data_IF_991274843384
#
_entry.id   IF_991274843384
#
_cell.length_a   1.000
_cell.length_b   1.000
_cell.length_c   1.000
_cell.angle_alpha   90.00
_cell.angle_beta   90.00
_cell.angle_gamma   90.00
#
_symmetry.space_group_name_H-M   'P 1'
#
loop_
_entity.id
_entity.type
_entity.pdbx_description
1 polymer ?
#
# COMPACT_ATOMS: atom_id res chain seq x y z
N UNK A 1 -11.42 -31.60 118.85
CA UNK A 1 -12.46 -31.03 119.81
C UNK A 1 -13.99 -31.45 118.68
N UNK A 2 -14.76 -32.39 118.80
CA UNK A 2 -15.32 -32.28 120.86
C UNK A 2 -16.52 -31.28 120.92
N UNK A 3 -17.49 -31.37 121.29
CA UNK A 3 -17.77 -32.36 122.38
C UNK A 3 -19.64 -32.17 120.92
N UNK A 4 -20.91 -33.49 121.76
CA UNK A 4 -21.02 -34.30 122.43
C UNK A 4 -21.79 -32.92 123.67
N UNK A 5 -22.82 -33.86 124.40
CA UNK A 5 -23.82 -34.67 124.46
C UNK A 5 -25.23 -33.31 125.17
N UNK A 6 -26.66 -33.47 125.03
CA UNK A 6 -26.93 -34.99 125.54
C UNK A 6 -28.60 -35.01 124.58
N UNK A 7 -29.23 -35.91 124.79
CA UNK A 7 -30.55 -36.80 125.60
C UNK A 7 -31.23 -35.75 126.30
N UNK A 8 -32.40 -36.01 126.89
CA UNK A 8 -33.05 -37.19 126.95
C UNK A 8 -34.43 -37.20 126.96
N UNK A 9 -34.82 -38.35 126.54
CA UNK A 9 -36.43 -38.65 127.02
C UNK A 9 -37.71 -38.14 126.79
N UNK A 10 -38.83 -38.97 126.50
CA UNK A 10 -39.40 -40.04 127.31
C UNK A 10 -40.10 -40.59 126.04
N UNK A 11 -40.68 -41.86 126.38
CA UNK A 11 -41.30 -43.24 125.39
C UNK A 11 -42.90 -42.58 125.53
N UNK A 12 -43.58 -43.11 124.40
CA UNK A 12 -44.60 -43.74 124.26
C UNK A 12 -45.21 -44.26 123.06
N UNK A 13 -45.51 -45.20 122.67
CA UNK A 13 -45.93 -45.74 121.23
C UNK A 13 -47.41 -45.80 121.42
N UNK A 14 -48.00 -45.43 120.16
CA UNK A 14 -49.35 -45.94 119.32
C UNK A 14 -49.73 -45.97 118.15
N UNK A 15 -50.02 -47.47 118.08
CA UNK A 15 -50.34 -47.50 116.52
C UNK A 15 -51.23 -47.22 115.77
N UNK A 16 -50.37 -46.77 114.62
CA UNK A 16 -50.91 -46.03 113.18
C UNK A 16 -50.51 -46.88 111.90
N UNK A 17 -51.37 -47.34 111.60
CA UNK A 17 -50.96 -47.88 110.08
C UNK A 17 -51.05 -47.16 109.51
N UNK A 18 -50.41 -46.48 108.81
CA UNK A 18 -50.47 -45.84 107.33
C UNK A 18 -50.11 -46.13 106.13
N UNK A 19 -50.93 -47.16 105.78
CA UNK A 19 -50.04 -47.06 104.21
C UNK A 19 -49.96 -46.23 103.54
N UNK A 20 -48.12 -46.29 103.27
CA UNK A 20 -47.57 -45.55 102.26
C UNK A 20 -48.07 -46.22 101.02
N UNK A 21 -49.90 -46.14 100.67
CA UNK A 21 -49.84 -46.24 99.03
C UNK A 21 -48.53 -45.19 97.92
N UNK A 22 -48.13 -45.55 97.24
CA UNK A 22 -47.65 -45.55 96.01
C UNK A 22 -48.34 -45.52 95.37
N UNK A 23 -49.80 -44.43 95.32
CA UNK A 23 -50.47 -44.12 94.10
C UNK A 23 -49.55 -42.94 93.43
N UNK A 24 -48.47 -43.56 92.56
CA UNK A 24 -47.94 -42.74 91.99
C UNK A 24 -48.63 -41.92 90.70
N UNK A 25 -49.03 -41.10 90.66
CA UNK A 25 -50.29 -40.07 89.97
C UNK A 25 -49.37 -39.91 88.44
N UNK A 26 -49.99 -41.11 87.63
CA UNK A 26 -50.11 -40.51 86.26
C UNK A 26 -50.87 -39.80 85.84
N UNK A 27 -49.75 -38.53 86.06
CA UNK A 27 -50.31 -37.22 85.40
C UNK A 27 -51.43 -37.47 84.29
N UNK A 28 -52.87 -37.87 83.20
CA UNK A 28 -52.76 -37.91 82.73
C UNK A 28 -52.54 -36.65 81.64
N UNK A 29 -51.88 -36.74 80.77
CA UNK A 29 -51.12 -35.42 80.38
C UNK A 29 -51.48 -35.95 79.07
N UNK A 30 -52.76 -36.13 78.97
CA UNK A 30 -53.74 -35.92 77.35
C UNK A 30 -53.73 -34.32 76.94
N UNK A 31 -52.87 -33.87 76.30
CA UNK A 31 -53.06 -32.03 76.12
C UNK A 31 -54.57 -31.77 75.53
N UNK A 32 -54.93 -30.30 75.67
CA UNK A 32 -56.22 -30.00 75.54
C UNK A 32 -56.27 -29.63 73.83
N UNK A 33 -57.57 -29.71 73.18
CA UNK A 33 -58.05 -29.59 72.63
C UNK A 33 -57.11 -28.15 71.62
N UNK A 34 -57.33 -27.10 72.63
CA UNK A 34 -56.35 -25.98 72.60
C UNK A 34 -55.12 -26.13 72.24
N UNK A 35 -54.14 -26.51 72.81
CA UNK A 35 -53.22 -26.88 72.96
C UNK A 35 -52.38 -27.59 71.63
N UNK A 36 -53.36 -28.82 71.05
CA UNK A 36 -53.66 -29.44 69.93
C UNK A 36 -53.44 -28.09 68.64
N UNK A 37 -54.81 -27.37 69.03
CA UNK A 37 -54.83 -25.88 67.73
C UNK A 37 -53.80 -25.47 67.76
N UNK A 38 -53.09 -24.67 69.17
CA UNK A 38 -51.68 -23.83 69.19
C UNK A 38 -50.57 -24.80 68.45
N UNK A 39 -50.17 -26.24 69.23
CA UNK A 39 -49.41 -26.67 67.84
C UNK A 39 -49.30 -27.02 66.57
N UNK A 40 -50.75 -27.00 66.02
CA UNK A 40 -50.95 -26.96 64.44
C UNK A 40 -50.27 -25.09 64.19
N UNK A 41 -50.88 -24.43 64.70
CA UNK A 41 -50.56 -23.05 64.69
C UNK A 41 -49.44 -22.79 64.23
N UNK A 42 -48.49 -23.36 65.71
CA UNK A 42 -47.07 -23.21 65.68
C UNK A 42 -46.19 -23.54 64.20
N UNK A 43 -47.10 -25.33 64.06
CA UNK A 43 -45.83 -25.82 63.00
C UNK A 43 -46.72 -24.92 61.82
N UNK A 44 -47.25 -24.42 61.49
CA UNK A 44 -47.98 -23.45 60.36
C UNK A 44 -47.25 -22.31 59.91
N UNK A 45 -46.98 -21.40 61.60
CA UNK A 45 -45.96 -20.11 61.61
C UNK A 45 -44.72 -21.01 60.40
N UNK A 46 -43.95 -21.79 61.16
CA UNK A 46 -42.57 -22.35 61.14
C UNK A 46 -42.45 -22.75 59.54
N UNK A 47 -43.35 -23.55 59.23
CA UNK A 47 -43.47 -23.93 57.85
C UNK A 47 -43.70 -22.68 57.30
N UNK A 48 -44.23 -21.39 57.47
CA UNK A 48 -44.96 -20.03 56.43
C UNK A 48 -42.62 -19.38 56.81
N UNK A 49 -42.07 -19.19 58.11
CA UNK A 49 -40.67 -19.40 58.15
C UNK A 49 -40.31 -19.40 57.53
N UNK A 50 -39.52 -20.92 57.27
CA UNK A 50 -39.12 -21.37 56.51
C UNK A 50 -39.39 -21.50 54.54
N UNK A 51 -40.89 -20.69 54.45
CA UNK A 51 -41.06 -20.67 53.65
C UNK A 51 -40.83 -19.31 52.82
N UNK A 52 -40.62 -18.58 53.98
CA UNK A 52 -40.14 -16.59 53.47
C UNK A 52 -38.71 -16.92 53.65
N UNK A 53 -37.96 -17.44 54.22
CA UNK A 53 -36.30 -17.57 54.19
C UNK A 53 -35.71 -18.17 52.60
N UNK A 54 -36.57 -19.19 52.78
CA UNK A 54 -36.09 -19.80 51.30
C UNK A 54 -36.84 -19.11 49.85
N UNK A 55 -37.44 -17.93 49.72
CA UNK A 55 -37.91 -16.96 49.33
C UNK A 55 -36.42 -15.73 49.10
N UNK A 56 -36.37 -15.49 50.28
CA UNK A 56 -35.11 -14.88 50.57
C UNK A 56 -33.94 -14.85 49.83
N UNK A 57 -33.65 -16.06 50.06
CA UNK A 57 -32.03 -16.48 49.60
C UNK A 57 -32.42 -17.62 47.96
N UNK A 58 -33.55 -17.11 47.92
CA UNK A 58 -33.98 -16.69 45.85
C UNK A 58 -34.11 -15.65 45.31
N UNK A 59 -34.20 -14.53 45.92
CA UNK A 59 -34.06 -13.09 45.92
C UNK A 59 -32.76 -12.72 45.37
N UNK A 60 -32.18 -12.64 46.97
CA UNK A 60 -30.99 -12.42 47.04
C UNK A 60 -29.58 -13.17 45.93
N UNK A 61 -30.12 -14.15 45.15
CA UNK A 61 -29.42 -15.13 44.38
C UNK A 61 -30.01 -14.58 42.72
N UNK A 62 -31.36 -13.45 42.91
CA UNK A 62 -31.33 -13.01 41.92
C UNK A 62 -30.90 -11.56 41.36
N UNK A 63 -30.56 -10.63 42.18
CA UNK A 63 -29.97 -9.46 42.56
C UNK A 63 -28.32 -9.76 42.22
N UNK A 64 -27.38 -11.14 43.22
CA UNK A 64 -26.47 -11.08 42.59
C UNK A 64 -26.21 -11.01 40.84
N UNK A 65 -27.29 -11.71 40.46
CA UNK A 65 -27.25 -12.01 38.36
C UNK A 65 -27.82 -10.98 38.28
N UNK A 66 -28.34 -9.48 38.87
CA UNK A 66 -29.14 -8.23 37.96
C UNK A 66 -27.83 -7.69 38.07
N UNK A 67 -26.91 -7.68 39.08
CA UNK A 67 -26.04 -6.46 39.58
C UNK A 67 -24.61 -7.24 38.57
N UNK A 68 -24.06 -8.81 37.87
CA UNK A 68 -23.58 -9.03 37.35
C UNK A 68 -23.75 -8.86 36.22
N UNK A 69 -24.89 -8.79 35.51
CA UNK A 69 -25.19 -8.38 34.18
C UNK A 69 -24.95 -6.54 34.07
N UNK A 70 -25.51 -5.83 34.87
CA UNK A 70 -25.21 -4.61 34.75
C UNK A 70 -23.69 -3.95 34.65
N UNK A 71 -23.11 -5.06 35.33
CA UNK A 71 -21.83 -4.87 35.18
C UNK A 71 -21.01 -5.31 34.18
N UNK A 72 -21.46 -6.36 33.64
CA UNK A 72 -21.55 -6.84 31.73
C UNK A 72 -22.28 -6.20 31.14
N UNK A 73 -23.33 -5.46 31.33
CA UNK A 73 -23.44 -4.68 30.31
C UNK A 73 -22.69 -3.29 30.03
N UNK A 74 -22.24 -2.50 31.05
CA UNK A 74 -21.44 -1.07 31.37
C UNK A 74 -20.09 -1.29 30.96
N UNK A 75 -19.69 -2.66 31.14
CA UNK A 75 -18.00 -2.84 30.20
C UNK A 75 -18.19 -3.02 29.16
N UNK A 76 -19.77 -3.29 28.36
CA UNK A 76 -20.06 -3.50 27.16
C UNK A 76 -20.04 -2.32 26.43
N UNK A 77 -20.30 -1.41 27.20
CA UNK A 77 -21.20 -0.08 26.65
C UNK A 77 -19.65 0.94 26.50
N UNK A 78 -19.08 0.61 26.98
CA UNK A 78 -17.23 1.53 27.30
C UNK A 78 -16.53 0.51 26.16
N UNK A 79 -16.68 -0.52 25.85
CA UNK A 79 -16.05 -1.46 25.04
C UNK A 79 -16.70 -0.90 23.09
N UNK A 80 -17.95 -0.03 23.29
CA UNK A 80 -18.88 0.49 21.82
C UNK A 80 -18.44 1.39 22.16
N UNK A 81 -18.32 2.81 23.13
CA UNK A 81 -17.56 4.01 22.76
C UNK A 81 -16.31 3.79 22.81
N UNK A 82 -15.71 2.94 22.90
CA UNK A 82 -14.39 2.98 22.71
C UNK A 82 -14.05 2.50 20.94
N UNK A 83 -14.89 2.01 20.74
CA UNK A 83 -15.04 1.29 19.16
C UNK A 83 -15.35 2.61 18.34
N UNK A 84 -16.68 3.41 18.55
CA UNK A 84 -17.26 4.34 17.90
C UNK A 84 -15.80 5.66 17.62
N UNK A 85 -14.93 6.13 18.95
CA UNK A 85 -13.88 6.87 18.66
C UNK A 85 -12.81 5.73 17.62
N UNK A 86 -12.48 5.10 17.41
CA UNK A 86 -11.73 4.09 17.09
C UNK A 86 -12.49 3.72 15.28
N UNK A 87 -13.20 4.30 14.88
CA UNK A 87 -13.94 4.25 13.80
C UNK A 87 -14.18 5.83 13.36
N UNK A 88 -14.35 6.95 13.74
CA UNK A 88 -14.12 8.34 14.08
C UNK A 88 -13.29 8.65 13.58
N UNK A 89 -12.24 8.81 13.99
CA UNK A 89 -10.46 8.65 13.79
C UNK A 89 -9.92 7.98 12.31
N UNK A 90 -11.09 6.75 12.39
CA UNK A 90 -10.73 6.51 11.03
C UNK A 90 -11.54 6.85 9.61
N UNK A 91 -12.17 7.47 9.52
CA UNK A 91 -13.33 7.93 8.80
C UNK A 91 -12.50 9.37 8.56
N UNK A 92 -12.19 10.25 9.69
CA UNK A 92 -11.72 11.23 9.04
C UNK A 92 -10.09 11.22 8.20
N UNK A 93 -9.13 9.93 9.00
CA UNK A 93 -8.19 9.72 8.17
C UNK A 93 -8.45 9.54 6.88
N UNK A 94 -9.39 8.72 6.39
CA UNK A 94 -10.09 8.62 5.05
C UNK A 94 -10.29 9.55 4.31
N UNK A 95 -10.78 10.50 4.94
CA UNK A 95 -11.46 11.79 4.38
C UNK A 95 -10.22 12.98 4.13
N UNK A 96 -9.37 13.23 4.76
CA UNK A 96 -8.03 13.09 4.81
C UNK A 96 -7.11 12.74 3.71
N UNK A 97 -7.39 11.44 3.19
CA UNK A 97 -6.62 10.55 2.10
C UNK A 97 -7.20 10.67 0.88
N UNK A 98 -9.10 10.81 0.74
CA UNK A 98 -9.19 11.24 -0.22
C UNK A 98 -9.00 12.35 -0.84
N UNK A 99 -8.64 13.89 -0.08
CA UNK A 99 -8.24 14.85 -0.67
C UNK A 99 -6.69 14.83 -0.51
N UNK A 100 -5.87 14.27 -0.30
CA UNK A 100 -4.44 14.09 -0.91
C UNK A 100 -4.58 13.14 -1.90
N UNK A 101 -5.65 12.40 -2.55
CA UNK A 101 -5.43 11.80 -3.81
C UNK A 101 -6.20 12.96 -4.92
N UNK A 102 -7.81 13.89 -4.49
CA UNK A 102 -7.72 14.65 -5.30
C UNK A 102 -6.94 15.78 -5.55
N UNK A 103 -5.90 15.88 -4.88
CA UNK A 103 -5.04 17.04 -4.84
C UNK A 103 -3.69 16.47 -5.70
N UNK A 104 -3.45 15.09 -5.85
CA UNK A 104 -2.37 14.60 -7.07
C UNK A 104 -3.10 14.13 -8.44
N UNK A 105 -4.53 13.76 -8.43
CA UNK A 105 -5.12 13.87 -9.56
C UNK A 105 -5.53 14.65 -10.59
N UNK A 106 -5.39 16.42 -9.84
CA UNK A 106 -5.03 17.32 -10.12
C UNK A 106 -3.46 17.78 -10.85
N UNK A 107 -2.73 17.42 -10.07
CA UNK A 107 -1.26 17.87 -10.23
C UNK A 107 -1.13 17.16 -11.35
N UNK A 108 -1.34 15.67 -11.30
CA UNK A 108 -1.20 14.97 -12.67
C UNK A 108 -2.00 15.74 -14.31
N UNK A 109 -3.31 15.88 -13.68
CA UNK A 109 -3.90 16.09 -14.95
C UNK A 109 -3.06 17.81 -15.55
N UNK A 110 -2.65 18.43 -14.76
CA UNK A 110 -1.97 19.66 -14.83
C UNK A 110 -0.40 19.56 -15.88
N UNK A 111 -0.12 18.08 -15.11
CA UNK A 111 0.93 18.10 -16.02
C UNK A 111 1.15 17.18 -16.95
N UNK A 112 0.30 16.31 -17.36
CA UNK A 112 0.06 16.01 -18.67
C UNK A 112 -0.42 16.75 -20.05
N UNK A 113 -0.75 17.93 -19.20
CA UNK A 113 -1.35 19.20 -20.31
C UNK A 113 -0.13 20.06 -20.81
N UNK A 114 0.73 20.10 -19.56
CA UNK A 114 2.01 20.64 -19.91
C UNK A 114 2.76 20.09 -20.81
N UNK A 115 2.88 18.47 -20.79
CA UNK A 115 3.66 17.33 -21.73
C UNK A 115 2.90 17.51 -22.83
N UNK A 116 1.65 18.26 -23.06
CA UNK A 116 1.14 17.83 -24.39
C UNK A 116 1.28 19.15 -25.18
N UNK A 117 1.51 19.98 -24.54
CA UNK A 117 1.65 21.27 -24.84
C UNK A 117 3.34 20.95 -25.78
N UNK A 118 4.17 21.03 -24.89
CA UNK A 118 5.26 20.73 -24.73
C UNK A 118 5.78 19.68 -26.31
N UNK A 119 4.55 18.62 -26.36
CA UNK A 119 5.13 18.03 -27.72
C UNK A 119 4.54 18.70 -28.65
N UNK A 120 3.50 19.80 -28.54
CA UNK A 120 3.37 20.43 -30.03
C UNK A 120 4.04 21.45 -30.33
N UNK A 121 4.58 21.75 -29.02
CA UNK A 121 6.29 23.02 -29.40
C UNK A 121 7.24 22.35 -30.03
N UNK A 122 7.60 21.04 -30.32
CA UNK A 122 8.14 19.77 -30.67
C UNK A 122 8.26 19.47 -32.35
N UNK A 123 6.83 19.29 -32.33
CA UNK A 123 5.90 18.99 -33.80
C UNK A 123 6.70 20.21 -34.38
N UNK A 124 5.85 21.29 -33.76
CA UNK A 124 5.87 22.89 -34.97
C UNK A 124 7.88 23.27 -35.17
N UNK A 125 8.39 22.64 -34.00
CA UNK A 125 10.04 22.81 -33.99
C UNK A 125 10.40 21.89 -35.49
N UNK A 126 9.89 20.60 -35.43
CA UNK A 126 10.42 19.65 -36.37
C UNK A 126 9.95 19.90 -38.14
N UNK A 127 8.72 20.25 -37.74
CA UNK A 127 8.07 21.25 -39.00
C UNK A 127 8.87 22.46 -39.71
N UNK A 128 9.11 23.10 -38.64
CA UNK A 128 9.97 24.50 -38.85
C UNK A 128 11.62 24.42 -39.60
N UNK A 129 11.76 22.66 -39.13
CA UNK A 129 13.39 22.61 -39.15
C UNK A 129 13.37 21.76 -40.91
N UNK A 130 12.56 20.95 -40.63
CA UNK A 130 12.25 20.59 -42.11
C UNK A 130 11.81 21.41 -43.13
N UNK A 131 10.97 22.35 -42.93
CA UNK A 131 10.95 23.72 -44.15
C UNK A 131 11.95 24.36 -44.35
N UNK A 132 13.09 24.35 -43.45
CA UNK A 132 14.12 25.14 -43.62
C UNK A 132 15.66 24.45 -44.19
N UNK A 133 15.40 22.87 -43.70
CA UNK A 133 16.25 22.22 -44.31
C UNK A 133 16.10 21.69 -46.01
N UNK A 134 14.93 21.76 -46.03
CA UNK A 134 14.41 21.27 -47.27
C UNK A 134 14.23 22.56 -48.39
N UNK A 135 14.49 23.87 -47.99
CA UNK A 135 14.43 25.04 -48.63
C UNK A 135 16.12 25.44 -49.09
N UNK A 136 17.27 25.28 -47.57
CA UNK A 136 18.22 25.05 -48.13
C UNK A 136 18.93 23.58 -49.24
N UNK A 137 18.26 22.66 -49.44
CA UNK A 137 18.45 22.04 -49.78
C UNK A 137 18.54 22.29 -51.18
N UNK A 138 17.28 22.43 -51.44
CA UNK A 138 17.00 23.07 -52.98
C UNK A 138 17.68 24.34 -53.57
N UNK A 139 18.18 25.16 -53.05
CA UNK A 139 18.83 26.12 -53.11
C UNK A 139 20.45 25.73 -53.65
N UNK A 140 20.83 24.52 -52.70
CA UNK A 140 22.21 23.52 -53.00
C UNK A 140 22.20 23.14 -54.17
N UNK A 141 20.94 22.08 -54.51
CA UNK A 141 20.84 21.54 -55.68
C UNK A 141 20.83 22.49 -57.20
N UNK A 142 19.78 23.77 -56.92
CA UNK A 142 19.93 24.60 -58.03
C UNK A 142 21.21 25.14 -58.43
N UNK A 143 21.94 25.91 -56.93
CA UNK A 143 23.29 26.05 -57.45
C UNK A 143 24.66 24.69 -58.05
N UNK A 144 24.38 23.82 -57.57
CA UNK A 144 25.29 22.17 -58.27
C UNK A 144 24.90 22.29 -59.66
N UNK A 145 23.55 22.62 -59.97
CA UNK A 145 23.15 22.07 -61.32
C UNK A 145 23.48 23.13 -62.58
N UNK A 146 23.57 24.48 -61.81
CA UNK A 146 24.01 25.74 -62.36
C UNK A 146 25.35 25.34 -62.82
N UNK A 147 26.02 25.18 -61.58
CA UNK A 147 27.80 24.68 -61.66
C UNK A 147 28.26 23.66 -62.30
N UNK A 148 27.13 22.30 -62.54
CA UNK A 148 27.43 21.95 -63.55
C UNK A 148 27.15 21.71 -65.05
N UNK A 149 25.87 22.66 -65.06
CA UNK A 149 25.60 22.92 -66.64
C UNK A 149 26.41 24.11 -67.17
N UNK A 150 27.12 24.89 -66.48
CA UNK A 150 27.74 25.70 -66.65
C UNK A 150 29.58 25.13 -67.21
N UNK A 151 30.12 24.01 -66.18
CA UNK A 151 31.18 23.34 -66.94
C UNK A 151 30.85 22.42 -67.73
N UNK A 152 29.80 21.65 -68.19
CA UNK A 152 29.43 21.07 -69.67
C UNK A 152 29.27 21.97 -70.38
N UNK A 153 28.53 23.06 -70.51
CA UNK A 153 28.62 23.91 -71.65
C UNK A 153 30.24 24.66 -71.56
N UNK A 154 31.00 24.75 -71.19
CA UNK A 154 32.30 25.07 -70.81
C UNK A 154 33.25 23.93 -71.87
N UNK A 155 32.80 22.76 -71.15
CA UNK A 155 33.43 21.23 -71.51
C UNK A 155 33.53 20.96 -73.25
N UNK A 156 31.82 21.50 -73.72
CA UNK A 156 31.17 21.71 -75.19
C UNK A 156 32.06 22.62 -75.79
N UNK A 157 31.88 23.38 -75.37
CA UNK A 157 32.98 24.74 -76.13
C UNK A 157 34.41 24.55 -76.08
N UNK A 158 35.07 23.29 -75.40
CA UNK A 158 36.33 23.14 -75.70
C UNK A 158 36.35 22.10 -76.74
N UNK A 159 35.25 21.40 -77.36
CA UNK A 159 35.33 20.21 -77.83
C UNK A 159 35.75 20.54 -79.43
N UNK A 160 36.92 21.70 -79.95
CA UNK A 160 37.03 21.72 -81.49
C UNK A 160 38.73 21.75 -81.66
N UNK A 161 39.18 21.11 -80.68
CA UNK A 161 40.70 20.65 -80.72
C UNK A 161 40.81 19.57 -79.52
N UNK A 162 41.45 18.43 -80.12
CA UNK A 162 42.08 16.96 -79.77
C UNK A 162 43.08 17.09 -78.17
N UNK A 163 43.17 15.84 -78.33
CA UNK A 163 44.04 15.03 -76.88
C UNK A 163 44.77 15.36 -76.00
N UNK A 164 43.70 14.95 -74.65
CA UNK A 164 44.03 14.78 -73.72
C UNK A 164 44.37 16.02 -72.47
N UNK A 165 43.31 16.95 -72.41
CA UNK A 165 43.48 18.02 -71.92
C UNK A 165 42.85 18.01 -70.57
N UNK A 166 42.52 19.13 -69.47
CA UNK A 166 42.23 18.89 -67.90
C UNK A 166 40.98 18.20 -68.07
N UNK A 167 40.65 17.27 -68.72
CA UNK A 167 38.92 16.68 -68.22
C UNK A 167 39.47 15.27 -67.08
N UNK A 168 40.72 14.76 -67.34
CA UNK A 168 40.88 13.80 -66.24
C UNK A 168 40.98 13.78 -64.89
N UNK A 169 41.63 15.48 -64.51
CA UNK A 169 41.52 15.67 -62.91
C UNK A 169 40.03 16.16 -63.14
N UNK A 170 39.09 16.45 -63.57
CA UNK A 170 37.86 16.89 -63.08
C UNK A 170 37.04 15.36 -62.83
N UNK A 171 37.29 14.11 -63.40
CA UNK A 171 36.74 13.04 -63.25
C UNK A 171 37.58 12.03 -62.09
N UNK A 172 38.82 12.35 -61.66
CA UNK A 172 39.67 11.95 -60.63
C UNK A 172 38.48 12.95 -59.35
N UNK A 173 38.60 14.00 -59.75
CA UNK A 173 38.01 14.73 -58.41
C UNK A 173 36.83 14.43 -58.27
N UNK A 174 35.65 14.62 -59.12
CA UNK A 174 33.76 13.62 -59.01
C UNK A 174 34.56 12.16 -58.36
N UNK A 175 35.34 11.73 -58.67
CA UNK A 175 35.35 9.99 -58.18
C UNK A 175 35.95 10.15 -56.39
N UNK A 176 36.48 11.49 -56.34
CA UNK A 176 37.15 11.65 -54.82
C UNK A 176 36.14 11.89 -54.00
N UNK A 177 34.94 13.28 -54.28
CA UNK A 177 34.27 13.32 -53.86
C UNK A 177 32.86 12.66 -53.15
N UNK A 178 32.55 11.58 -54.59
CA UNK A 178 31.84 10.59 -54.06
C UNK A 178 32.30 9.48 -53.28
N UNK A 179 34.19 9.08 -53.47
CA UNK A 179 34.21 8.23 -52.29
C UNK A 179 34.61 8.90 -50.90
N UNK A 180 34.49 10.49 -50.49
CA UNK A 180 34.23 10.89 -49.05
C UNK A 180 32.60 11.15 -48.88
N UNK A 181 31.82 11.53 -49.71
CA UNK A 181 30.27 11.09 -49.38
C UNK A 181 30.06 9.68 -48.77
N UNK A 182 30.15 8.72 -49.80
CA UNK A 182 30.17 7.43 -49.35
C UNK A 182 30.87 6.85 -48.07
N UNK A 183 32.07 7.42 -47.57
CA UNK A 183 32.81 6.96 -46.34
C UNK A 183 32.24 7.50 -45.28
N UNK A 184 31.38 8.81 -45.23
CA UNK A 184 30.73 9.45 -44.29
C UNK A 184 29.13 8.78 -43.84
N UNK A 185 28.58 8.52 -44.92
CA UNK A 185 27.28 8.10 -45.28
C UNK A 185 27.24 6.25 -43.91
N UNK A 186 28.38 5.34 -44.95
CA UNK A 186 28.58 4.71 -44.25
C UNK A 186 28.82 4.39 -43.06
N UNK A 187 29.57 5.36 -42.51
CA UNK A 187 30.06 5.63 -40.76
C UNK A 187 29.16 5.72 -39.88
N UNK A 188 27.62 7.19 -40.68
CA UNK A 188 26.58 6.85 -39.65
C UNK A 188 25.68 5.27 -39.96
N UNK A 189 25.69 4.85 -41.10
CA UNK A 189 25.25 2.99 -41.13
C UNK A 189 25.79 2.43 -40.26
N UNK A 190 27.01 2.34 -39.62
CA UNK A 190 27.11 1.71 -38.86
C UNK A 190 26.90 2.05 -37.40
N UNK A 191 26.50 3.34 -37.19
CA UNK A 191 26.42 3.52 -36.17
C UNK A 191 25.20 3.49 -35.67
N UNK A 192 24.37 3.31 -36.46
CA UNK A 192 22.82 2.63 -36.41
C UNK A 192 22.63 1.30 -36.68
N UNK A 193 23.89 0.34 -36.80
CA UNK A 193 23.56 -0.86 -36.64
C UNK A 193 22.77 -1.51 -38.11
N UNK A 194 22.97 -0.92 -38.96
CA UNK A 194 22.05 -1.36 -40.04
C UNK A 194 23.02 -1.60 -41.42
N UNK A 195 24.39 -1.77 -41.28
CA UNK A 195 25.30 -1.97 -42.23
C UNK A 195 25.25 -3.66 -42.91
N UNK A 196 24.67 -3.93 -44.38
CA UNK A 196 24.58 -5.03 -44.84
C UNK A 196 26.06 -5.56 -44.98
N UNK A 197 26.90 -5.82 -44.69
CA UNK A 197 28.44 -6.19 -44.37
C UNK A 197 29.10 -6.03 -43.26
N UNK A 198 29.18 -6.43 -42.51
CA UNK A 198 29.94 -6.49 -40.79
C UNK A 198 30.89 -7.26 -41.30
N UNK A 199 32.20 -6.97 -40.96
CA UNK A 199 33.63 -8.01 -41.90
C UNK A 199 34.36 -8.63 -39.94
N UNK A 200 34.23 -7.28 -39.28
CA UNK A 200 35.31 -7.62 -38.02
C UNK A 200 34.70 -6.65 -36.46
N UNK A 201 33.43 -6.81 -36.91
CA UNK A 201 33.24 -5.92 -35.63
C UNK A 201 33.22 -4.17 -35.55
N UNK A 202 32.63 -3.49 -35.15
CA UNK A 202 32.50 -1.34 -34.62
C UNK A 202 34.00 -0.91 -35.62
N UNK A 203 34.66 -1.88 -34.82
CA UNK A 203 36.42 -0.91 -34.74
C UNK A 203 37.13 -1.32 -36.37
N UNK A 204 36.64 -2.43 -36.87
CA UNK A 204 37.01 -2.71 -38.09
C UNK A 204 36.51 -1.89 -38.91
N UNK A 205 35.08 -2.19 -39.04
CA UNK A 205 34.29 -1.30 -39.74
C UNK A 205 34.54 0.02 -40.02
N UNK A 206 34.67 0.71 -38.99
CA UNK A 206 35.21 2.10 -39.02
C UNK A 206 36.31 2.79 -39.56
N UNK A 207 37.30 1.79 -39.35
CA UNK A 207 38.34 1.74 -39.90
C UNK A 207 38.62 1.90 -41.38
N UNK A 208 37.89 0.67 -41.98
CA UNK A 208 37.33 1.12 -43.28
C UNK A 208 37.27 2.01 -43.62
N UNK A 209 35.82 2.72 -43.12
CA UNK A 209 35.19 3.81 -43.69
C UNK A 209 36.07 5.06 -43.38
N UNK A 210 37.38 5.04 -42.47
CA UNK A 210 38.12 5.97 -42.71
C UNK A 210 39.11 6.36 -43.16
N UNK A 211 39.44 4.82 -43.87
CA UNK A 211 40.65 4.41 -44.65
C UNK A 211 40.01 5.29 -46.17
N UNK A 212 39.05 4.58 -46.63
CA UNK A 212 37.79 5.20 -47.68
C UNK A 212 37.63 7.36 -47.72
N UNK A 213 37.77 7.70 -46.81
CA UNK A 213 37.85 8.80 -46.47
C UNK A 213 38.94 9.29 -46.73
N UNK A 214 39.80 8.81 -46.68
CA UNK A 214 41.18 9.12 -46.60
C UNK A 214 41.74 9.25 -48.35
N UNK A 215 41.35 8.32 -48.25
CA UNK A 215 41.85 8.17 -49.66
C UNK A 215 41.07 8.78 -50.60
N UNK A 216 39.66 9.18 -51.07
CA UNK A 216 39.31 10.17 -51.23
C UNK A 216 39.44 11.58 -51.42
N UNK A 217 39.86 11.90 -49.60
CA UNK A 217 40.71 13.36 -49.62
C UNK A 217 41.57 13.43 -50.03
N UNK A 218 42.75 12.20 -50.16
CA UNK A 218 43.85 12.39 -50.63
C UNK A 218 44.01 12.08 -52.41
N UNK A 219 43.07 11.76 -53.15
CA UNK A 219 42.74 11.55 -54.43
C UNK A 219 42.44 13.55 -55.21
N UNK A 220 41.66 13.76 -54.50
CA UNK A 220 40.90 15.47 -54.65
C UNK A 220 42.74 16.20 -54.42
N UNK A 221 43.43 16.48 -53.30
CA UNK A 221 44.46 17.30 -53.05
C UNK A 221 45.54 16.82 -53.89
N UNK A 222 45.21 15.67 -54.53
CA UNK A 222 46.46 15.01 -55.59
C UNK A 222 46.09 16.12 -57.29
N UNK A 223 45.15 16.42 -57.34
CA UNK A 223 44.27 16.70 -58.45
C UNK A 223 44.58 18.80 -58.38
N UNK A 224 44.91 19.04 -57.06
CA UNK A 224 45.91 20.40 -56.63
C UNK A 224 46.98 20.42 -56.42
N UNK A 225 47.77 19.50 -56.26
CA UNK A 225 49.34 20.06 -56.17
C UNK A 225 49.62 19.88 -57.78
N UNK A 226 49.11 19.28 -58.69
CA UNK A 226 49.92 19.18 -59.95
C UNK A 226 49.77 20.61 -60.69
N UNK A 227 49.58 21.84 -59.69
CA UNK A 227 49.57 22.95 -60.56
C UNK A 227 50.19 23.97 -60.72
N UNK A 228 51.66 23.50 -59.74
CA UNK A 228 52.65 24.33 -59.49
C UNK A 228 53.66 24.32 -60.18
#
# INVERSE_FOLDING_TARGET
>A
MANDTDADHEDAPADADADVDDDSAATDDHPTEREREFAQMQRRLNEREMGLDQRSAELDRREEKVDAREEELNRRETELDEREYQLDEREAALDDRETDLDEREAELTEYDAQLSERAAELDEHEETLNTYLSGQMADVEESVTETMHNALDRYEATRSAGQFGPTGTMLVGLAGVALVVAGIGFSALVSAGTAPFSVGGTTADLAIAAVVAIVGLALNLGTVAGKI
#
